data_IF_660487144208
#
_entry.id   IF_660487144208
#
_cell.length_a   1.000
_cell.length_b   1.000
_cell.length_c   1.000
_cell.angle_alpha   90.00
_cell.angle_beta   90.00
_cell.angle_gamma   90.00
#
_symmetry.space_group_name_H-M   'P 1'
#
loop_
_entity.id
_entity.type
_entity.pdbx_description
1 polymer ?
#
# COMPACT_ATOMS: atom_id res chain seq x y z
N UNK A 1 22.34 27.66 -12.86
CA UNK A 1 21.63 26.74 -11.82
C UNK A 1 20.94 26.03 -12.55
N UNK A 2 20.45 25.22 -13.67
CA UNK A 2 19.20 25.36 -14.72
C UNK A 2 19.10 24.11 -14.24
N UNK A 3 18.16 23.28 -13.45
CA UNK A 3 17.60 22.19 -12.94
C UNK A 3 16.18 22.11 -14.67
N UNK A 4 16.98 21.68 -15.73
CA UNK A 4 16.49 20.98 -16.77
C UNK A 4 15.62 19.93 -16.61
N UNK A 5 14.32 20.19 -15.76
CA UNK A 5 13.19 19.46 -15.64
C UNK A 5 12.67 18.51 -16.41
N UNK A 6 12.95 17.48 -17.01
CA UNK A 6 13.14 16.32 -17.90
C UNK A 6 11.61 16.06 -18.19
N UNK A 7 10.71 16.82 -18.80
CA UNK A 7 8.85 16.88 -18.77
C UNK A 7 8.67 15.45 -19.29
N UNK A 8 9.40 14.35 -19.66
CA UNK A 8 9.19 13.12 -20.32
C UNK A 8 9.30 12.26 -18.87
N UNK A 9 10.04 12.73 -17.93
CA UNK A 9 10.08 12.00 -16.72
C UNK A 9 8.81 12.09 -15.91
N UNK A 10 8.42 13.71 -15.48
CA UNK A 10 7.64 14.13 -14.69
C UNK A 10 6.20 13.66 -15.05
N UNK A 11 5.67 13.42 -16.33
CA UNK A 11 4.36 12.74 -16.67
C UNK A 11 4.47 11.07 -16.22
N UNK A 12 5.48 10.65 -16.07
CA UNK A 12 5.71 8.77 -15.74
C UNK A 12 5.77 9.32 -14.23
N UNK A 13 6.20 9.88 -13.76
CA UNK A 13 6.00 9.71 -11.97
C UNK A 13 4.70 10.29 -11.55
N UNK A 14 4.08 10.89 -12.22
CA UNK A 14 2.41 11.58 -11.78
C UNK A 14 2.25 9.99 -11.96
N UNK A 15 2.35 9.40 -13.15
CA UNK A 15 1.33 7.94 -13.31
C UNK A 15 1.91 6.70 -12.33
N UNK A 16 2.98 6.76 -11.40
CA UNK A 16 3.33 5.98 -10.54
C UNK A 16 2.88 6.27 -9.54
N UNK A 17 2.77 7.32 -8.90
CA UNK A 17 2.13 8.21 -7.63
C UNK A 17 0.54 8.17 -7.76
N UNK A 18 0.08 8.33 -8.90
CA UNK A 18 -1.32 8.04 -9.58
C UNK A 18 -1.80 6.24 -8.63
N UNK A 19 -0.99 5.74 -9.50
CA UNK A 19 -1.33 4.34 -9.18
C UNK A 19 -0.78 3.50 -7.98
N UNK A 20 0.13 4.47 -6.74
CA UNK A 20 0.18 4.66 -5.86
C UNK A 20 -1.03 5.12 -4.30
N UNK A 21 -1.32 6.53 -4.95
CA UNK A 21 -2.89 7.01 -4.46
C UNK A 21 -4.02 5.96 -4.59
N UNK A 22 -4.54 5.55 -5.79
CA UNK A 22 -5.81 4.92 -6.03
C UNK A 22 -5.95 3.60 -5.05
N UNK A 23 -5.18 2.75 -4.63
CA UNK A 23 -5.62 1.79 -3.53
C UNK A 23 -5.85 2.59 -2.30
N UNK A 24 -5.15 4.10 -1.99
CA UNK A 24 -5.16 4.63 -0.47
C UNK A 24 -6.51 5.26 -0.46
N UNK A 25 -7.12 5.70 -2.13
CA UNK A 25 -8.31 6.31 -2.11
C UNK A 25 -9.51 5.63 -2.19
N UNK A 26 -9.51 3.90 -2.47
CA UNK A 26 -10.39 2.97 -2.81
C UNK A 26 -10.60 2.39 -1.47
N UNK A 27 -9.32 2.00 -0.24
CA UNK A 27 -9.60 2.18 1.21
C UNK A 27 -10.55 2.91 2.02
N UNK A 28 -10.61 4.15 1.44
CA UNK A 28 -10.57 5.45 2.55
C UNK A 28 -12.28 5.51 1.98
N UNK A 29 -12.38 5.41 0.39
CA UNK A 29 -13.97 5.51 0.01
C UNK A 29 -14.76 4.36 0.69
N UNK A 30 -14.23 2.98 0.67
CA UNK A 30 -15.13 2.00 1.29
C UNK A 30 -15.03 1.98 2.95
N UNK A 31 -14.07 2.68 3.40
CA UNK A 31 -13.98 2.84 5.16
C UNK A 31 -15.17 3.75 5.19
N UNK A 32 -15.60 5.12 4.51
CA UNK A 32 -16.77 6.28 4.58
C UNK A 32 -17.88 5.46 4.10
N UNK A 33 -18.22 4.86 3.24
CA UNK A 33 -19.17 3.65 2.86
C UNK A 33 -19.38 3.09 4.20
N UNK A 34 -18.63 2.39 5.01
CA UNK A 34 -19.51 1.46 5.45
C UNK A 34 -19.53 2.25 7.61
N UNK A 35 -18.82 3.35 7.34
CA UNK A 35 -18.85 4.22 8.91
C UNK A 35 -19.62 5.24 8.75
N UNK A 36 -20.05 5.87 7.36
CA UNK A 36 -20.53 6.66 7.26
C UNK A 36 -21.86 6.79 6.82
N UNK A 37 -21.90 6.14 5.53
CA UNK A 37 -23.15 5.50 5.02
C UNK A 37 -24.17 4.55 5.64
N UNK A 38 -23.16 3.34 6.44
CA UNK A 38 -23.54 2.45 6.78
C UNK A 38 -24.00 1.25 5.64
N UNK A 39 -23.19 1.14 4.66
CA UNK A 39 -23.83 -0.03 3.24
C UNK A 39 -22.05 -0.55 4.01
N UNK A 40 -23.16 -1.93 4.63
CA UNK A 40 -22.12 -3.04 5.13
C UNK A 40 -21.79 -4.03 3.92
N UNK A 41 -22.69 -3.96 2.97
CA UNK A 41 -22.25 -4.85 2.01
C UNK A 41 -20.76 -4.76 1.73
N UNK A 42 -20.29 -3.59 1.15
CA UNK A 42 -18.57 -3.00 0.58
C UNK A 42 -17.41 -4.75 1.49
N UNK A 43 -17.89 -4.16 2.94
CA UNK A 43 -16.42 -4.84 3.52
C UNK A 43 -17.07 -5.70 4.37
N UNK A 44 -18.16 -5.96 4.70
CA UNK A 44 -18.72 -6.86 5.41
C UNK A 44 -19.01 -6.22 7.22
N UNK A 45 -19.12 -6.99 8.09
CA UNK A 45 -19.52 -6.63 9.32
C UNK A 45 -17.84 -5.75 9.86
N UNK A 46 -17.09 -6.32 9.66
CA UNK A 46 -15.55 -5.87 10.09
C UNK A 46 -14.89 -5.48 9.49
N UNK A 47 -15.19 -4.07 9.29
CA UNK A 47 -14.49 -2.95 8.28
C UNK A 47 -12.96 -3.04 8.44
N UNK A 48 -12.50 -2.99 9.78
CA UNK A 48 -11.33 -3.13 10.20
C UNK A 48 -10.74 -3.80 9.63
N UNK A 49 -10.67 -5.22 9.44
CA UNK A 49 -10.14 -6.54 8.94
C UNK A 49 -10.12 -6.22 7.57
N UNK A 50 -11.29 -5.83 6.58
CA UNK A 50 -10.97 -5.42 5.73
C UNK A 50 -9.82 -4.72 4.86
N UNK A 51 -9.82 -2.98 5.29
CA UNK A 51 -8.71 -2.18 5.59
C UNK A 51 -7.52 -3.13 5.72
N UNK A 52 -7.33 -3.99 6.46
CA UNK A 52 -5.92 -4.00 6.74
C UNK A 52 -5.48 -5.72 5.75
N UNK A 53 -6.41 -6.25 5.40
CA UNK A 53 -5.91 -7.12 4.82
C UNK A 53 -5.83 -6.23 3.07
N UNK A 54 -6.29 -5.22 2.63
CA UNK A 54 -6.62 -4.47 1.44
C UNK A 54 -4.97 -4.16 1.16
N UNK A 55 -4.63 -3.06 2.97
CA UNK A 55 -3.40 -2.65 2.90
C UNK A 55 -2.49 -4.08 2.21
N UNK A 56 -2.75 -5.05 3.06
CA UNK A 56 -1.47 -5.67 2.82
C UNK A 56 -1.56 -6.30 1.28
N UNK A 57 -2.74 -6.64 0.81
CA UNK A 57 -2.52 -7.19 -0.87
C UNK A 57 -1.50 -6.07 -1.38
N UNK A 58 -2.11 -4.65 -0.90
CA UNK A 58 -1.44 -3.43 -1.78
C UNK A 58 0.25 -3.52 -1.66
N UNK A 59 0.19 -4.21 -0.51
CA UNK A 59 2.04 -4.14 0.07
C UNK A 59 2.81 -4.87 -0.81
N UNK A 60 2.17 -6.25 -1.27
CA UNK A 60 2.55 -7.50 -1.27
C UNK A 60 2.72 -7.11 -3.33
N UNK A 61 1.36 -6.74 -3.89
CA UNK A 61 1.64 -6.32 -5.32
C UNK A 61 2.71 -5.06 -5.38
N UNK A 62 3.22 -4.44 -4.69
CA UNK A 62 4.14 -3.18 -4.99
C UNK A 62 4.93 -3.96 -5.13
N UNK A 63 5.51 -5.07 -3.91
CA UNK A 63 6.72 -5.89 -3.82
C UNK A 63 6.99 -6.55 -4.77
N UNK A 64 6.13 -7.48 -5.19
CA UNK A 64 6.09 -8.39 -6.77
C UNK A 64 6.49 -7.43 -7.50
N UNK A 65 6.02 -6.17 -7.84
CA UNK A 65 6.31 -5.18 -8.76
C UNK A 65 7.60 -5.07 -9.24
N UNK A 66 8.16 -4.27 -7.69
CA UNK A 66 9.77 -3.90 -7.71
C UNK A 66 10.57 -5.32 -8.15
N UNK A 67 10.54 -6.76 -7.63
CA UNK A 67 10.95 -7.80 -8.14
C UNK A 67 10.89 -8.07 -9.41
N UNK A 68 9.65 -7.82 -10.05
CA UNK A 68 9.82 -8.14 -11.69
C UNK A 68 10.17 -6.71 -12.43
N UNK A 69 10.58 -5.78 -11.90
CA UNK A 69 11.89 -4.84 -12.66
C UNK A 69 12.73 -5.35 -12.88
N UNK A 70 13.38 -6.57 -12.65
CA UNK A 70 14.74 -6.95 -12.57
C UNK A 70 14.47 -8.06 -13.71
N UNK A 71 14.05 -9.09 -13.95
CA UNK A 71 13.90 -9.66 -15.19
C UNK A 71 12.78 -9.15 -16.42
N UNK A 72 12.05 -7.81 -15.65
CA UNK A 72 11.54 -7.03 -17.13
C UNK A 72 12.87 -6.59 -17.77
N UNK A 73 13.56 -5.90 -17.36
CA UNK A 73 14.94 -5.63 -18.08
C UNK A 73 15.89 -5.84 -18.39
N UNK A 74 15.79 -7.65 -17.91
CA UNK A 74 16.36 -8.45 -18.49
C UNK A 74 15.59 -8.77 -20.40
N UNK A 75 14.38 -8.65 -20.14
CA UNK A 75 13.78 -8.89 -21.53
C UNK A 75 13.55 -7.96 -22.66
N UNK A 76 13.28 -7.19 -22.03
CA UNK A 76 13.44 -5.66 -23.07
C UNK A 76 13.97 -4.72 -23.10
N UNK A 77 15.39 -4.70 -22.34
CA UNK A 77 16.39 -3.66 -21.96
C UNK A 77 15.95 -2.22 -21.80
N UNK A 78 14.63 -1.67 -21.54
CA UNK A 78 14.09 -1.05 -20.32
C UNK A 78 14.94 0.06 -19.25
N UNK A 79 15.48 0.89 -19.38
CA UNK A 79 15.60 1.46 -18.46
C UNK A 79 14.66 1.52 -16.83
N UNK A 80 14.54 0.82 -16.86
CA UNK A 80 13.31 0.50 -15.51
C UNK A 80 13.70 0.61 -13.84
N UNK A 81 15.30 0.78 -13.95
CA UNK A 81 15.87 0.73 -12.82
C UNK A 81 15.86 1.83 -11.79
N UNK A 82 15.86 3.50 -12.63
CA UNK A 82 15.39 4.57 -11.30
C UNK A 82 14.16 4.15 -10.80
N UNK A 83 12.99 4.13 -11.56
CA UNK A 83 11.94 3.78 -10.65
C UNK A 83 11.52 2.26 -9.46
N UNK A 84 12.37 1.20 -9.57
CA UNK A 84 12.67 0.52 -8.99
C UNK A 84 12.29 1.36 -7.34
N UNK A 85 13.28 2.18 -7.14
CA UNK A 85 13.72 2.66 -6.10
C UNK A 85 12.38 3.51 -4.95
N UNK A 86 11.41 3.61 -5.84
CA UNK A 86 10.59 5.08 -6.01
C UNK A 86 9.27 3.71 -5.40
N UNK A 87 9.12 2.24 -6.31
CA UNK A 87 8.02 1.40 -6.24
C UNK A 87 8.50 0.81 -4.77
N UNK A 88 9.51 0.69 -4.77
CA UNK A 88 10.31 -0.08 -3.55
C UNK A 88 9.90 0.69 -2.06
N UNK A 89 10.24 1.76 -2.09
CA UNK A 89 9.51 2.88 -1.12
C UNK A 89 8.11 2.79 -0.81
N UNK A 90 6.70 2.92 -1.93
CA UNK A 90 5.73 2.94 -1.87
C UNK A 90 5.42 1.60 -1.22
N UNK A 91 5.97 0.61 -1.49
CA UNK A 91 5.78 -1.07 -0.55
C UNK A 91 6.56 -1.38 0.72
N UNK A 92 7.03 -0.40 1.20
CA UNK A 92 7.89 -0.30 2.28
C UNK A 92 6.98 0.57 3.21
N UNK A 93 6.18 1.45 2.64
CA UNK A 93 5.21 2.79 3.53
C UNK A 93 3.94 1.92 3.17
N UNK A 94 3.38 0.83 2.72
CA UNK A 94 2.06 0.68 2.36
C UNK A 94 2.26 -0.68 3.58
N UNK A 95 3.61 -1.65 3.36
CA UNK A 95 3.91 -2.56 4.77
C UNK A 95 3.53 -2.03 5.84
N UNK A 96 4.31 -1.11 6.23
CA UNK A 96 4.13 -0.48 7.66
C UNK A 96 2.64 -0.12 7.94
N UNK A 97 2.02 0.92 6.99
CA UNK A 97 0.68 1.18 7.52
C UNK A 97 -0.11 -0.16 7.38
N UNK A 98 0.14 -1.43 6.90
CA UNK A 98 -0.45 -2.74 7.40
C UNK A 98 -0.41 -3.17 8.47
N UNK A 99 1.33 -2.98 9.30
CA UNK A 99 1.56 -3.18 10.65
C UNK A 99 0.78 -2.47 11.39
N UNK A 100 0.61 -1.19 11.26
CA UNK A 100 0.16 -0.35 12.32
C UNK A 100 -1.68 -0.57 11.75
N UNK A 101 -2.25 -0.83 11.01
CA UNK A 101 -3.66 -1.03 10.61
C UNK A 101 -3.97 -2.23 11.63
N UNK A 102 -2.86 -3.20 11.27
CA UNK A 102 -3.10 -4.78 12.05
C UNK A 102 -3.27 -4.82 14.00
N UNK A 103 -2.37 -3.60 14.23
CA UNK A 103 -2.21 -3.34 15.28
C UNK A 103 -3.38 -2.52 15.85
N UNK A 104 -3.58 -1.52 15.36
CA UNK A 104 -4.87 -0.57 15.38
C UNK A 104 -6.15 -1.48 15.22
N UNK A 105 -6.25 -2.02 14.94
CA UNK A 105 -7.57 -2.43 14.09
C UNK A 105 -8.07 -3.59 14.80
N UNK A 106 -6.74 -5.04 14.67
CA UNK A 106 -7.16 -6.15 15.42
C UNK A 106 -6.61 -6.14 16.56
N UNK A 107 -5.51 -5.71 17.16
CA UNK A 107 -4.80 -6.54 18.14
C UNK A 107 -5.27 -5.24 18.88
N UNK A 108 -5.84 -4.50 18.77
CA UNK A 108 -6.08 -3.53 20.10
C UNK A 108 -5.18 -2.53 21.09
N UNK A 109 -3.94 -2.97 20.44
CA UNK A 109 -3.06 -2.48 21.56
C UNK A 109 -2.70 -3.35 22.64
N UNK A 110 -3.94 -4.58 22.79
CA UNK A 110 -4.08 -5.18 24.12
C UNK A 110 -2.62 -6.19 24.22
N UNK A 111 -1.42 -5.84 24.89
CA UNK A 111 -0.48 -6.30 25.16
C UNK A 111 -0.97 -7.47 26.38
N UNK A 112 -2.27 -7.03 27.15
CA UNK A 112 -2.19 -8.37 28.28
C UNK A 112 -2.79 -9.05 28.06
N UNK A 113 -3.20 -10.34 26.96
CA UNK A 113 -3.16 -11.13 26.86
C UNK A 113 -2.12 -12.04 26.26
N UNK A 114 -0.91 -11.55 26.06
CA UNK A 114 0.31 -12.17 25.96
C UNK A 114 1.59 -12.48 27.17
N UNK A 115 0.96 -11.86 28.40
CA UNK A 115 1.72 -12.31 29.74
C UNK A 115 0.32 -12.89 30.46
N UNK A 116 -0.78 -12.78 30.27
CA UNK A 116 -1.46 -13.12 30.98
C UNK A 116 -1.76 -14.83 31.08
N UNK A 117 -1.37 -15.57 29.81
CA UNK A 117 -0.97 -16.84 29.62
C UNK A 117 0.33 -17.12 30.58
N UNK A 118 1.22 -16.75 30.79
CA UNK A 118 2.47 -16.86 31.05
C UNK A 118 2.39 -16.82 33.29
N UNK A 119 1.42 -16.93 33.78
CA UNK A 119 0.91 -16.43 35.11
C UNK A 119 0.09 -17.64 36.05
#
# INVERSE_FOLDING_TARGET
>A
MDIKLNSRTAGFNFAIWGLVLLPLLMSFYGFYQVQFVGNIFYYGPEPGKAIVHFLGEWAIAFLLLVIAIRPIHKLTAIQLRPYSRRVGLAAFFYGLVHVFAYFAFIQGFVWQELWGGLA
#
